data_IF_325321924598
#
_entry.id   IF_325321924598
#
_cell.length_a   1.000
_cell.length_b   1.000
_cell.length_c   1.000
_cell.angle_alpha   90.00
_cell.angle_beta   90.00
_cell.angle_gamma   90.00
#
_symmetry.space_group_name_H-M   'P 1'
#
loop_
_entity.id
_entity.type
_entity.pdbx_description
1 polymer ?
#
# COMPACT_ATOMS: atom_id res chain seq x y z
N UNK A 1 2.95 -9.75 -14.97
CA UNK A 1 3.08 -8.37 -15.25
C UNK A 1 4.36 -8.16 -14.14
N UNK A 2 4.96 -6.65 -14.66
CA UNK A 2 6.04 -6.10 -13.93
C UNK A 2 5.27 -5.12 -12.46
N UNK A 3 4.92 -5.80 -11.22
CA UNK A 3 4.00 -4.48 -10.88
C UNK A 3 5.44 -3.87 -9.75
N UNK A 4 5.24 -2.51 -10.40
CA UNK A 4 6.07 -1.22 -10.33
C UNK A 4 5.63 -0.65 -8.43
N UNK A 5 6.55 0.27 -8.05
CA UNK A 5 6.70 0.89 -6.59
C UNK A 5 6.80 2.45 -7.09
N UNK A 6 5.60 3.08 -6.67
CA UNK A 6 5.99 4.09 -6.43
C UNK A 6 7.02 4.71 -6.07
N UNK A 7 8.03 5.25 -6.55
CA UNK A 7 9.02 5.73 -6.63
C UNK A 7 9.20 7.32 -5.78
N UNK A 8 7.74 8.21 -6.05
CA UNK A 8 8.15 9.46 -5.02
C UNK A 8 7.89 9.28 -3.73
N UNK A 9 8.64 10.37 -2.93
CA UNK A 9 8.51 11.03 -1.70
C UNK A 9 7.41 11.50 -1.09
N UNK A 10 6.76 10.29 -0.31
CA UNK A 10 5.87 11.39 -0.30
C UNK A 10 5.57 12.82 0.84
N UNK A 11 4.71 13.93 -0.27
CA UNK A 11 4.92 15.28 0.51
C UNK A 11 4.51 15.32 1.61
N UNK A 12 4.20 16.17 2.53
CA UNK A 12 3.83 16.80 3.39
C UNK A 12 1.88 16.38 3.45
N UNK A 13 1.67 16.82 2.18
CA UNK A 13 0.19 16.34 2.26
C UNK A 13 -0.49 15.15 1.86
N UNK A 14 0.43 14.08 1.69
CA UNK A 14 0.18 13.05 1.71
C UNK A 14 -0.08 12.20 3.00
N UNK A 15 0.55 12.95 3.81
CA UNK A 15 0.82 12.82 5.63
C UNK A 15 0.06 13.19 6.49
N UNK A 16 -1.26 14.27 5.73
CA UNK A 16 -2.30 15.20 6.30
C UNK A 16 -3.20 13.80 6.99
N UNK A 17 -3.98 13.69 8.15
CA UNK A 17 -4.90 12.95 8.22
C UNK A 17 -5.85 12.59 7.08
N UNK A 18 -6.42 13.36 6.25
CA UNK A 18 -7.25 13.01 5.18
C UNK A 18 -7.13 12.44 4.40
N UNK A 19 -5.72 12.74 3.77
CA UNK A 19 -4.74 11.77 2.91
C UNK A 19 -4.62 10.51 3.39
N UNK A 20 -4.21 9.92 4.59
CA UNK A 20 -4.04 9.14 5.00
C UNK A 20 -5.36 7.90 5.61
N UNK A 21 -6.11 8.70 5.86
CA UNK A 21 -7.50 8.07 6.21
C UNK A 21 -8.18 7.62 4.42
N UNK A 22 -8.10 8.36 3.54
CA UNK A 22 -8.58 7.68 2.36
C UNK A 22 -7.82 6.87 1.87
N UNK A 23 -6.31 6.69 2.26
CA UNK A 23 -5.27 5.74 2.10
C UNK A 23 -5.95 4.61 2.64
N UNK A 24 -6.15 4.44 3.50
CA UNK A 24 -6.67 3.69 4.86
C UNK A 24 -7.72 2.99 4.59
N UNK A 25 -8.60 3.96 3.51
CA UNK A 25 -10.08 3.15 3.42
C UNK A 25 -9.87 2.15 1.96
N UNK A 26 -9.21 3.13 1.02
CA UNK A 26 -8.16 1.81 0.09
C UNK A 26 -8.01 0.94 0.58
N UNK A 27 -6.76 0.57 1.35
CA UNK A 27 -6.30 -0.61 1.91
C UNK A 27 -6.90 -1.89 2.72
N UNK A 28 -8.34 -1.60 3.15
CA UNK A 28 -10.01 -2.18 3.77
C UNK A 28 -9.97 -2.52 2.31
N UNK A 29 -10.64 -1.48 1.40
CA UNK A 29 -11.37 -2.27 0.57
C UNK A 29 -9.95 -2.90 -0.23
N UNK A 30 -9.18 -3.72 -0.33
CA UNK A 30 -8.24 -4.65 -1.34
C UNK A 30 -8.96 -6.17 -0.75
N UNK A 31 -9.15 -6.89 -1.97
CA UNK A 31 -10.00 -8.13 -1.73
C UNK A 31 -8.73 -8.70 -2.39
N UNK A 32 -7.91 -8.58 -3.22
CA UNK A 32 -6.85 -9.05 -4.48
C UNK A 32 -5.34 -8.86 -4.06
N UNK A 33 -4.60 -9.17 -4.38
CA UNK A 33 -2.88 -8.96 -4.21
C UNK A 33 -2.76 -7.86 -5.47
N UNK A 34 -3.71 -8.08 -6.71
CA UNK A 34 -3.29 -7.04 -7.78
C UNK A 34 -3.83 -5.52 -7.42
N UNK A 35 -4.87 -5.72 -6.59
CA UNK A 35 -5.29 -4.31 -6.09
C UNK A 35 -4.47 -3.65 -4.82
N UNK A 36 -3.55 -4.10 -4.16
CA UNK A 36 -2.64 -4.19 -3.52
C UNK A 36 -1.09 -3.29 -3.95
N UNK A 37 -0.73 -4.08 -5.16
CA UNK A 37 0.08 -3.50 -6.27
C UNK A 37 -0.44 -2.47 -7.06
N UNK A 38 -1.99 -2.48 -6.96
CA UNK A 38 -2.29 -0.54 -8.23
C UNK A 38 -1.93 -0.07 -7.00
N UNK A 39 -2.26 -0.37 -5.79
CA UNK A 39 -2.04 0.81 -4.48
C UNK A 39 -0.44 1.67 -4.53
N UNK A 40 0.28 -0.25 -4.83
CA UNK A 40 1.50 0.70 -4.21
C UNK A 40 2.72 1.28 -5.63
N UNK A 41 1.61 1.17 -6.73
CA UNK A 41 2.14 1.86 -8.12
C UNK A 41 1.52 3.83 -8.20
N UNK A 42 0.36 3.94 -7.25
CA UNK A 42 -0.27 5.16 -6.77
C UNK A 42 0.18 5.82 -5.93
N UNK A 43 0.33 5.30 -4.87
CA UNK A 43 0.71 5.75 -3.85
C UNK A 43 2.00 5.95 -2.88
N UNK A 44 2.62 7.01 -2.50
CA UNK A 44 4.13 7.01 -1.89
C UNK A 44 4.19 6.14 -0.76
N UNK A 45 5.04 4.83 -0.81
CA UNK A 45 5.48 4.26 0.58
C UNK A 45 5.34 4.19 2.04
N UNK A 46 5.78 5.80 1.73
CA UNK A 46 5.90 6.57 2.97
C UNK A 46 4.10 6.85 4.00
N UNK A 47 3.36 7.36 2.86
CA UNK A 47 2.01 7.43 3.00
C UNK A 47 1.01 6.07 3.62
N UNK A 48 1.11 5.10 2.51
CA UNK A 48 1.11 3.37 2.59
C UNK A 48 1.29 3.26 4.06
N UNK A 49 2.54 3.89 4.86
CA UNK A 49 3.11 3.41 5.84
C UNK A 49 2.30 3.73 6.87
N UNK A 50 2.06 5.29 6.63
CA UNK A 50 1.26 5.91 7.54
C UNK A 50 -0.25 5.25 7.52
N UNK A 51 -0.96 5.00 6.47
CA UNK A 51 -2.06 4.97 6.54
C UNK A 51 -2.12 3.16 6.94
N UNK A 52 -1.71 2.48 6.97
CA UNK A 52 -1.63 1.28 7.34
C UNK A 52 -1.90 0.99 8.88
N UNK A 53 -1.37 1.68 10.04
CA UNK A 53 -1.54 1.80 11.30
C UNK A 53 -3.07 2.53 11.11
N UNK A 54 -4.03 2.20 10.81
CA UNK A 54 -5.09 2.70 10.46
C UNK A 54 -6.06 1.60 10.39
N UNK A 55 -5.46 0.66 9.54
CA UNK A 55 -6.42 -0.61 9.40
C UNK A 55 -6.90 -1.60 10.09
N UNK A 56 -7.72 -2.06 9.87
CA UNK A 56 -8.24 -3.54 10.53
C UNK A 56 -7.02 -4.61 11.24
N UNK A 57 -6.82 -5.37 11.86
CA UNK A 57 -5.49 -5.77 12.03
C UNK A 57 -5.61 -6.88 11.48
N UNK A 58 -7.06 -7.93 10.67
CA UNK A 58 -7.17 -8.90 10.20
C UNK A 58 -6.68 -8.25 8.34
N UNK A 59 -6.96 -7.53 8.49
CA UNK A 59 -7.09 -7.08 6.64
C UNK A 59 -5.18 -6.64 6.77
N UNK A 60 -4.99 -6.13 7.91
CA UNK A 60 -3.45 -5.28 7.81
C UNK A 60 -2.29 -7.11 7.55
N UNK A 61 -2.56 -7.68 8.05
CA UNK A 61 -2.02 -9.29 8.08
C UNK A 61 -2.30 -9.51 6.81
N UNK A 62 -3.07 -9.61 5.63
CA UNK A 62 -3.50 -9.86 4.87
C UNK A 62 -2.75 -9.22 3.64
N UNK A 63 -2.78 -7.37 3.46
CA UNK A 63 -2.35 -7.04 3.27
C UNK A 63 -0.18 -7.48 3.30
N UNK A 64 0.01 -7.48 4.40
CA UNK A 64 1.36 -8.10 4.75
C UNK A 64 1.86 -9.46 4.14
N UNK A 65 1.09 -10.10 4.09
CA UNK A 65 0.93 -11.54 3.06
C UNK A 65 1.34 -11.32 1.50
N UNK A 66 0.41 -10.29 1.47
CA UNK A 66 0.66 -9.74 -0.15
C UNK A 66 1.71 -9.22 -0.30
N UNK A 67 2.19 -8.15 0.17
CA UNK A 67 3.16 -7.73 0.55
C UNK A 67 4.52 -8.37 -0.16
N UNK A 68 4.36 -9.60 0.92
CA UNK A 68 5.63 -10.72 1.09
C UNK A 68 6.05 -10.53 -0.41
N UNK A 69 4.66 -11.89 -1.13
CA UNK A 69 4.65 -12.21 -2.42
C UNK A 69 5.18 -10.97 -3.64
N UNK A 70 4.78 -9.90 -3.68
CA UNK A 70 4.73 -8.91 -4.46
C UNK A 70 6.68 -8.58 -4.57
N UNK A 71 6.80 -8.44 -2.93
CA UNK A 71 8.14 -7.95 -3.37
C UNK A 71 9.30 -9.43 -3.38
N UNK A 72 8.50 -10.81 -3.67
CA UNK A 72 9.67 -11.85 -3.95
C UNK A 72 9.27 -11.58 -5.55
N UNK A 73 8.45 -11.28 -6.51
CA UNK A 73 8.36 -11.58 -7.78
C UNK A 73 9.04 -10.30 -8.23
N UNK A 74 9.16 -8.87 -7.37
CA UNK A 74 10.37 -7.61 -7.78
C UNK A 74 11.68 -8.36 -7.74
N UNK A 75 11.90 -8.92 -6.85
CA UNK A 75 13.31 -9.41 -6.79
C UNK A 75 13.91 -9.93 -7.89
N UNK A 76 12.60 -11.25 -8.53
CA UNK A 76 13.18 -11.75 -9.57
C UNK A 76 12.81 -11.25 -10.69
N UNK A 77 12.49 -10.56 -10.68
CA UNK A 77 12.03 -9.69 -12.37
C UNK A 77 13.45 -8.88 -12.47
#
# INVERSE_FOLDING_TARGET
>A
MKYHICDLEATPEWLKIESTDYIAECLEACETLEMVADLREIFPRRALSSASIKVEEVQRQRLVNWLQVLNQEEKAA
#
